data_IF_990119246187
#
_entry.id   IF_990119246187
#
_cell.length_a   1.000
_cell.length_b   1.000
_cell.length_c   1.000
_cell.angle_alpha   90.00
_cell.angle_beta   90.00
_cell.angle_gamma   90.00
#
_symmetry.space_group_name_H-M   'P 1'
#
loop_
_entity.id
_entity.type
_entity.pdbx_description
1 polymer ?
#
# COMPACT_ATOMS: atom_id res chain seq x y z
N UNK A 1 3.82 -13.03 24.70
CA UNK A 1 2.45 -13.11 23.78
C UNK A 1 4.02 -13.54 22.70
N UNK A 2 3.20 -13.60 21.62
CA UNK A 2 3.84 -14.05 20.06
C UNK A 2 3.89 -12.88 19.28
N UNK A 3 5.23 -12.95 18.39
CA UNK A 3 5.45 -12.40 17.15
C UNK A 3 5.02 -10.81 17.01
N UNK A 4 5.47 -9.83 18.17
CA UNK A 4 4.71 -8.77 18.53
C UNK A 4 5.86 -8.28 17.95
N UNK A 5 6.61 -8.35 17.47
CA UNK A 5 7.50 -7.58 16.64
C UNK A 5 7.09 -7.33 14.78
N UNK A 6 6.06 -8.07 14.68
CA UNK A 6 6.01 -8.29 13.66
C UNK A 6 4.78 -7.52 12.81
N UNK A 7 4.95 -6.03 12.36
CA UNK A 7 4.02 -4.73 12.47
C UNK A 7 3.99 -4.80 10.64
N UNK A 8 2.94 -4.72 10.28
CA UNK A 8 2.24 -5.34 9.02
C UNK A 8 2.35 -3.27 8.63
N UNK A 9 2.92 -2.78 7.32
CA UNK A 9 2.70 -1.07 6.96
C UNK A 9 2.14 -1.30 5.82
N UNK A 10 1.56 -0.25 5.75
CA UNK A 10 0.83 -0.21 4.22
C UNK A 10 1.44 0.77 3.27
N UNK A 11 1.95 0.81 2.05
CA UNK A 11 2.79 1.48 1.18
C UNK A 11 1.89 2.53 0.53
N UNK A 12 0.43 2.46 1.00
CA UNK A 12 -0.28 3.18 0.39
C UNK A 12 -0.77 4.73 0.60
N UNK A 13 -0.41 5.23 1.88
CA UNK A 13 -0.79 6.08 2.57
C UNK A 13 0.54 7.31 2.13
N UNK A 14 -0.01 8.37 2.58
CA UNK A 14 0.95 9.68 2.05
C UNK A 14 1.46 10.49 3.49
N UNK A 15 2.00 11.10 3.06
CA UNK A 15 3.09 11.81 4.04
C UNK A 15 2.49 13.30 4.68
N UNK A 16 1.41 13.77 3.27
CA UNK A 16 0.79 14.84 3.18
C UNK A 16 -0.57 14.43 3.88
N UNK A 17 -1.50 13.64 4.63
CA UNK A 17 -2.04 13.53 5.23
C UNK A 17 -2.23 12.89 6.64
N UNK A 18 -2.88 13.04 7.43
CA UNK A 18 -3.14 12.58 9.12
C UNK A 18 -3.56 11.25 8.77
N UNK A 19 -3.80 9.99 9.41
CA UNK A 19 -4.44 9.05 9.65
C UNK A 19 -4.14 8.09 9.00
N UNK A 20 -5.05 7.21 7.88
CA UNK A 20 -5.21 6.49 6.92
C UNK A 20 -6.12 7.41 5.76
N UNK A 21 -6.48 8.20 5.75
CA UNK A 21 -6.87 9.72 4.93
C UNK A 21 -6.90 8.60 3.30
N UNK A 22 -6.99 9.45 2.44
CA UNK A 22 -7.80 9.55 0.77
C UNK A 22 -6.67 9.05 0.06
N UNK A 23 -5.65 9.08 0.52
CA UNK A 23 -4.28 8.19 -0.31
C UNK A 23 -4.36 6.86 -0.78
N UNK A 24 -5.30 6.30 0.37
CA UNK A 24 -4.85 4.29 0.26
C UNK A 24 -6.08 4.00 -0.51
N UNK A 25 -7.20 4.83 -1.12
CA UNK A 25 -8.30 4.60 -2.07
C UNK A 25 -7.90 4.80 -3.76
N UNK A 26 -7.43 6.07 -3.16
CA UNK A 26 -6.45 6.57 -4.48
C UNK A 26 -5.14 6.15 -5.32
N UNK A 27 -4.33 5.29 -4.29
CA UNK A 27 -3.38 4.69 -4.79
C UNK A 27 -3.75 3.11 -5.35
N UNK A 28 -4.81 2.55 -4.12
CA UNK A 28 -5.02 0.95 -4.79
C UNK A 28 -6.03 1.13 -5.49
N UNK A 29 -6.84 2.18 -5.71
CA UNK A 29 -8.02 1.80 -6.80
C UNK A 29 -7.83 2.58 -7.90
N UNK A 30 -6.60 3.04 -7.80
CA UNK A 30 -6.49 3.94 -9.51
C UNK A 30 -4.59 4.00 -9.64
N UNK A 31 -4.03 4.62 -9.04
CA UNK A 31 -2.81 5.10 -9.46
C UNK A 31 -1.34 3.71 -9.54
N UNK A 32 -1.64 2.91 -8.58
CA UNK A 32 -1.16 1.94 -8.74
C UNK A 32 -0.98 0.52 -9.73
N UNK A 33 -2.58 0.42 -10.10
CA UNK A 33 -2.88 -0.32 -11.75
C UNK A 33 -2.56 0.81 -12.61
N UNK A 34 -2.64 1.85 -13.02
CA UNK A 34 -2.89 2.26 -14.18
C UNK A 34 -2.10 3.19 -14.49
N UNK A 35 -0.79 3.62 -13.06
CA UNK A 35 0.23 4.11 -12.85
C UNK A 35 1.68 3.81 -12.85
N UNK A 36 2.85 4.31 -11.98
CA UNK A 36 3.71 3.86 -11.66
C UNK A 36 4.40 4.68 -10.38
N UNK A 37 5.29 4.19 -9.35
CA UNK A 37 5.87 4.89 -8.64
C UNK A 37 7.42 5.23 -9.10
N UNK A 38 7.96 6.44 -9.07
CA UNK A 38 9.29 6.71 -9.25
C UNK A 38 9.71 6.79 -7.83
N UNK A 39 11.03 6.95 -7.57
CA UNK A 39 12.20 7.46 -6.68
C UNK A 39 12.37 8.71 -7.25
N UNK A 40 12.07 9.67 -6.37
CA UNK A 40 12.34 11.90 -6.83
C UNK A 40 13.59 11.60 -6.79
N UNK A 41 14.82 11.27 -5.93
CA UNK A 41 16.14 11.16 -6.42
C UNK A 41 16.62 11.12 -7.72
N UNK A 42 15.96 10.33 -8.56
CA UNK A 42 16.44 9.33 -10.17
C UNK A 42 15.93 9.39 -11.05
N UNK A 43 14.15 9.67 -10.20
CA UNK A 43 13.36 9.56 -11.48
C UNK A 43 13.14 8.41 -12.00
N UNK A 44 13.68 7.09 -11.76
CA UNK A 44 13.42 5.82 -12.14
C UNK A 44 12.18 5.05 -11.61
N UNK A 45 11.89 4.02 -11.61
CA UNK A 45 10.53 3.16 -11.13
C UNK A 45 11.74 2.02 -10.10
N UNK A 46 11.13 1.55 -9.76
CA UNK A 46 11.63 0.79 -8.33
C UNK A 46 11.37 -0.54 -7.63
N UNK A 47 9.75 -0.54 -7.73
CA UNK A 47 9.12 -1.72 -7.59
C UNK A 47 8.13 -2.22 -8.40
N UNK A 48 7.32 -3.22 -8.06
CA UNK A 48 6.05 -3.43 -8.81
C UNK A 48 4.94 -2.77 -8.15
N UNK A 49 4.22 -1.62 -8.39
CA UNK A 49 3.21 -1.17 -7.85
C UNK A 49 1.80 -2.11 -7.44
N UNK A 50 1.71 -3.51 -8.00
CA UNK A 50 0.87 -4.31 -7.77
C UNK A 50 1.40 -5.75 -6.65
N UNK A 51 2.62 -5.50 -6.43
CA UNK A 51 3.02 -6.52 -5.49
C UNK A 51 2.43 -6.48 -4.38
N UNK A 52 2.73 -7.32 -3.15
CA UNK A 52 2.12 -7.59 -1.54
C UNK A 52 2.83 -6.30 -0.97
N UNK A 53 2.00 -6.04 0.14
CA UNK A 53 2.25 -4.93 0.95
C UNK A 53 3.65 -4.53 1.90
N UNK A 54 4.11 -6.26 1.85
CA UNK A 54 5.54 -6.05 2.56
C UNK A 54 6.60 -5.55 1.40
N UNK A 55 6.33 -6.29 0.25
CA UNK A 55 7.36 -6.25 -0.73
C UNK A 55 7.29 -4.87 -1.41
N UNK A 56 6.31 -3.50 -1.14
CA UNK A 56 6.15 -2.49 -1.69
C UNK A 56 6.55 -1.98 -0.43
N UNK A 57 6.21 -1.55 0.70
CA UNK A 57 6.13 -1.15 1.84
C UNK A 57 8.14 -1.15 2.08
N UNK A 58 8.63 -2.27 2.27
CA UNK A 58 10.34 -2.42 1.97
C UNK A 58 11.03 -1.73 1.06
N UNK A 59 10.62 -1.32 -0.28
CA UNK A 59 10.65 -0.71 -1.62
C UNK A 59 11.01 0.68 -1.02
N UNK A 60 9.80 0.93 -0.56
CA UNK A 60 9.70 2.84 0.04
C UNK A 60 10.69 2.86 1.24
N UNK A 61 10.94 1.73 2.09
CA UNK A 61 11.77 2.24 3.20
C UNK A 61 12.90 1.97 2.70
N UNK A 62 13.58 1.59 1.66
CA UNK A 62 15.33 1.31 1.16
C UNK A 62 15.51 3.20 0.41
N UNK A 63 14.48 3.26 0.04
CA UNK A 63 14.22 4.85 -0.57
C UNK A 63 14.59 6.03 0.73
N UNK A 64 13.59 5.86 1.97
CA UNK A 64 13.81 7.01 3.16
C UNK A 64 14.70 6.39 4.43
N UNK A 65 15.01 5.60 4.21
CA UNK A 65 16.35 5.32 4.85
C UNK A 65 17.51 5.79 4.72
N UNK A 66 17.90 5.64 2.95
CA UNK A 66 18.94 6.68 1.95
C UNK A 66 18.80 8.12 2.37
N UNK A 67 17.58 8.65 1.89
CA UNK A 67 17.28 9.94 2.15
C UNK A 67 16.29 10.12 2.46
N UNK A 68 16.65 10.71 4.03
CA UNK A 68 14.87 10.78 4.71
C UNK A 68 14.38 11.98 4.02
N UNK A 69 13.21 12.10 4.07
CA UNK A 69 12.02 12.64 3.69
C UNK A 69 11.81 12.91 2.12
N UNK A 70 13.05 11.98 0.81
CA UNK A 70 12.71 11.67 -0.50
C UNK A 70 11.68 10.84 -0.34
N UNK A 71 10.61 11.24 -0.26
CA UNK A 71 9.21 10.58 -0.31
C UNK A 71 8.93 10.21 -1.88
N UNK A 72 8.75 8.91 -2.21
CA UNK A 72 8.82 8.37 -3.80
C UNK A 72 7.30 8.90 -4.04
N UNK A 73 7.03 8.45 -5.38
CA UNK A 73 5.66 10.12 -5.83
C UNK A 73 5.15 8.37 -7.05
N UNK A 74 3.32 8.10 -6.66
CA UNK A 74 3.47 7.39 -7.63
C UNK A 74 2.66 8.51 -8.54
N UNK A 75 2.79 8.06 -9.54
CA UNK A 75 1.93 8.93 -10.69
C UNK A 75 0.81 8.11 -11.81
N UNK A 76 0.20 8.75 -11.99
CA UNK A 76 -0.96 8.35 -13.06
C UNK A 76 -1.61 9.27 -13.85
N UNK A 77 -2.80 9.34 -15.03
CA UNK A 77 -3.21 9.91 -15.21
C UNK A 77 -5.09 10.09 -15.33
N UNK A 78 -5.80 11.08 -15.86
CA UNK A 78 -7.23 11.37 -15.41
C UNK A 78 -8.20 10.10 -15.30
N UNK A 79 -7.50 9.00 -16.79
CA UNK A 79 -8.14 7.78 -17.43
C UNK A 79 -7.71 6.58 -15.97
N UNK A 80 -7.16 6.94 -15.22
CA UNK A 80 -7.22 5.88 -14.17
C UNK A 80 -7.77 5.78 -12.89
N UNK A 81 -8.48 6.78 -12.69
CA UNK A 81 -10.02 6.82 -12.02
C UNK A 81 -11.14 6.51 -12.40
N UNK A 82 -11.81 5.26 -12.09
CA UNK A 82 -13.57 5.05 -11.82
C UNK A 82 -14.49 6.42 -11.15
N UNK A 83 -15.62 6.10 -11.68
CA UNK A 83 -16.47 7.04 -11.22
C UNK A 83 -17.15 6.70 -9.85
N UNK A 84 -16.78 5.88 -9.47
CA UNK A 84 -16.89 5.10 -7.90
C UNK A 84 -15.40 5.83 -6.55
N UNK A 85 -14.27 6.35 -7.35
CA UNK A 85 -13.18 6.75 -7.04
C UNK A 85 -13.06 8.54 -7.03
N UNK A 86 -13.84 9.16 -7.71
CA UNK A 86 -14.18 10.46 -8.39
C UNK A 86 -14.34 11.38 -6.68
N UNK A 87 -15.47 11.23 -6.23
CA UNK A 87 -15.45 12.10 -4.70
C UNK A 87 -14.17 12.08 -3.86
N UNK A 88 -13.06 11.25 -3.57
CA UNK A 88 -11.78 10.67 -2.92
C UNK A 88 -10.97 11.28 -4.13
N UNK A 89 -11.24 11.90 -5.56
CA UNK A 89 -10.21 12.54 -6.43
C UNK A 89 -10.64 13.91 -5.70
N UNK A 90 -11.67 14.59 -6.00
CA UNK A 90 -11.82 16.04 -5.76
C UNK A 90 -11.11 16.31 -4.18
N UNK A 91 -11.85 15.29 -3.26
CA UNK A 91 -11.06 15.44 -1.65
C UNK A 91 -9.61 15.25 -1.50
N UNK A 92 -8.81 14.57 -2.45
CA UNK A 92 -7.49 14.43 -2.67
C UNK A 92 -7.03 15.75 -3.00
N UNK A 93 -7.58 16.22 -4.29
CA UNK A 93 -7.07 17.62 -5.09
C UNK A 93 -6.92 18.70 -3.75
N UNK A 94 -8.48 18.43 -3.38
CA UNK A 94 -8.70 19.79 -2.36
C UNK A 94 -7.93 19.69 -0.98
N UNK A 95 -7.11 19.01 -0.85
CA UNK A 95 -6.75 18.29 0.60
C UNK A 95 -5.39 18.79 0.15
N UNK A 96 -4.72 18.63 -1.03
CA UNK A 96 -3.52 18.70 -1.69
C UNK A 96 -2.47 17.26 -1.42
N UNK A 97 -3.08 16.31 -0.65
CA UNK A 97 -2.89 14.64 -0.51
C UNK A 97 -2.11 14.28 -2.26
N UNK A 98 -3.15 14.97 -2.82
CA UNK A 98 -3.17 14.48 -4.63
C UNK A 98 -2.94 15.74 -5.27
N UNK A 99 -1.75 15.58 -6.29
CA UNK A 99 -1.91 16.93 -6.93
C UNK A 99 -1.62 16.45 -8.41
N UNK A 100 -2.38 17.76 -9.07
CA UNK A 100 -2.60 17.46 -10.60
C UNK A 100 -1.69 18.53 -11.48
N UNK A 101 -0.72 18.62 -12.48
CA UNK A 101 -0.39 18.41 -13.24
C UNK A 101 -0.34 18.64 -14.69
N UNK A 102 -0.35 19.63 -15.45
CA UNK A 102 -0.65 20.38 -16.87
C UNK A 102 0.86 19.07 -17.68
N UNK A 103 1.93 18.53 -17.07
CA UNK A 103 3.24 17.91 -17.59
C UNK A 103 3.58 17.51 -16.90
N UNK A 104 4.55 16.61 -17.58
CA UNK A 104 5.14 15.59 -16.41
C UNK A 104 6.83 16.79 -15.99
N UNK A 105 6.88 17.62 -16.71
CA UNK A 105 8.17 18.68 -16.78
C UNK A 105 7.47 19.21 -15.18
N UNK A 106 6.37 20.15 -15.11
CA UNK A 106 5.54 20.54 -14.01
C UNK A 106 6.04 19.91 -12.61
N UNK A 107 5.25 18.24 -12.66
CA UNK A 107 5.61 17.31 -11.89
C UNK A 107 6.82 16.99 -11.37
N UNK A 108 7.80 16.92 -12.31
CA UNK A 108 9.46 16.66 -12.13
C UNK A 108 9.79 17.95 -11.13
N UNK A 109 9.27 19.33 -11.79
CA UNK A 109 10.21 20.52 -10.86
C UNK A 109 9.49 20.58 -9.64
N UNK A 110 7.99 20.45 -9.48
CA UNK A 110 7.53 20.66 -8.07
C UNK A 110 7.60 19.76 -6.86
N UNK A 111 8.69 18.45 -7.71
CA UNK A 111 9.09 17.29 -6.40
C UNK A 111 10.36 17.62 -7.09
N UNK A 112 11.13 17.92 -7.70
CA UNK A 112 12.65 18.00 -7.59
C UNK A 112 13.37 16.70 -7.95
N UNK A 113 12.43 16.08 -9.41
CA UNK A 113 12.78 14.50 -9.65
C UNK A 113 13.12 15.28 -10.96
N UNK A 114 14.53 14.39 -11.77
CA UNK A 114 15.22 14.51 -12.66
C UNK A 114 14.27 14.46 -13.95
N UNK A 115 14.08 15.29 -14.60
CA UNK A 115 12.51 15.20 -15.83
C UNK A 115 13.13 14.37 -16.83
N UNK A 116 14.09 14.30 -17.33
CA UNK A 116 14.87 13.68 -18.32
C UNK A 116 14.46 12.10 -17.71
N UNK A 117 15.13 11.38 -17.16
CA UNK A 117 14.32 10.21 -15.84
C UNK A 117 13.35 9.79 -15.93
N UNK A 118 12.52 10.80 -15.23
CA UNK A 118 11.35 10.43 -15.34
C UNK A 118 10.44 10.55 -16.71
N UNK A 119 10.64 10.95 -17.58
CA UNK A 119 9.92 10.92 -19.01
C UNK A 119 10.31 9.93 -19.67
N UNK A 120 11.53 8.98 -19.63
CA UNK A 120 12.09 7.93 -20.01
C UNK A 120 11.59 6.80 -19.18
N UNK A 121 11.20 6.68 -18.23
CA UNK A 121 10.74 5.91 -17.17
C UNK A 121 8.69 5.34 -17.47
N UNK A 122 8.58 6.58 -17.65
CA UNK A 122 7.15 6.49 -18.03
C UNK A 122 6.70 6.33 -19.42
N UNK A 123 7.59 6.53 -20.15
CA UNK A 123 7.83 6.14 -21.76
C UNK A 123 8.01 4.44 -21.91
N UNK A 124 9.17 4.12 -21.05
CA UNK A 124 9.38 2.55 -20.81
C UNK A 124 8.44 1.74 -20.19
N UNK A 125 8.23 2.53 -19.30
CA UNK A 125 6.63 2.08 -18.77
C UNK A 125 5.69 1.89 -19.69
N UNK A 126 4.71 2.14 -20.65
CA UNK A 126 4.25 3.00 -21.28
C UNK A 126 4.64 1.81 -22.81
N UNK A 127 5.65 1.94 -23.22
CA UNK A 127 6.10 0.90 -24.02
C UNK A 127 6.11 -0.71 -24.12
N UNK A 128 6.50 -1.03 -23.00
CA UNK A 128 6.37 -1.89 -21.87
C UNK A 128 4.95 -2.58 -22.00
N UNK A 129 4.01 -1.75 -21.45
CA UNK A 129 2.56 -2.59 -21.14
C UNK A 129 1.78 -2.13 -22.10
N UNK A 130 2.37 -1.42 -23.35
CA UNK A 130 1.37 -1.84 -24.80
C UNK A 130 2.42 -2.95 -25.12
N UNK A 131 3.13 -3.49 -25.51
CA UNK A 131 3.81 -4.42 -26.08
C UNK A 131 2.54 -6.07 -24.99
N UNK A 132 2.18 -5.92 -24.11
CA UNK A 132 2.04 -6.65 -23.46
C UNK A 132 2.97 -7.67 -22.78
N UNK A 133 4.25 -6.92 -22.75
CA UNK A 133 5.99 -7.88 -22.10
C UNK A 133 5.90 -7.66 -21.00
N UNK A 134 6.25 -8.31 -20.13
CA UNK A 134 6.82 -8.35 -18.99
C UNK A 134 7.22 -7.17 -18.86
N UNK A 135 7.33 -6.78 -17.70
CA UNK A 135 8.36 -5.08 -17.25
C UNK A 135 9.58 -5.94 -16.38
N UNK A 136 10.64 -4.96 -15.81
CA UNK A 136 11.72 -5.25 -15.30
C UNK A 136 11.04 -5.54 -14.01
N UNK A 137 10.37 -5.12 -12.99
CA UNK A 137 9.69 -5.34 -11.83
C UNK A 137 8.65 -6.95 -12.22
N UNK A 138 7.89 -7.16 -13.14
CA UNK A 138 7.46 -8.46 -13.11
C UNK A 138 5.68 -7.76 -13.25
N UNK A 139 5.48 -6.34 -13.10
CA UNK A 139 4.37 -5.95 -13.00
C UNK A 139 2.98 -6.79 -13.84
N UNK A 140 1.44 -7.09 -13.32
CA UNK A 140 0.58 -7.36 -14.18
C UNK A 140 0.79 -6.91 -15.02
N UNK A 141 0.30 -7.49 -16.50
CA UNK A 141 0.33 -6.78 -18.01
C UNK A 141 -1.46 -5.97 -17.95
N UNK A 142 -1.04 -4.90 -18.57
CA UNK A 142 -2.60 -3.68 -18.75
C UNK A 142 -3.94 -5.00 -19.28
N UNK A 143 -3.62 -6.14 -19.96
CA UNK A 143 -4.71 -6.97 -19.57
C UNK A 143 -5.30 -7.44 -18.31
N UNK A 144 -4.01 -7.93 -17.62
CA UNK A 144 -4.48 -8.69 -16.73
C UNK A 144 -5.06 -8.05 -15.64
N UNK A 145 -4.88 -6.44 -15.33
CA UNK A 145 -5.18 -5.78 -14.84
C UNK A 145 -6.72 -4.90 -15.33
N UNK A 146 -6.80 -5.20 -16.49
CA UNK A 146 -7.79 -3.82 -16.97
C UNK A 146 -7.88 -3.00 -17.15
N UNK A 147 -6.17 -2.65 -17.33
CA UNK A 147 -5.79 -1.04 -17.08
C UNK A 147 -5.75 -0.35 -18.36
N UNK A 148 -5.64 0.81 -18.32
CA UNK A 148 -5.22 1.59 -19.91
C UNK A 148 -3.56 2.07 -19.20
N UNK A 149 -2.92 2.37 -20.29
CA UNK A 149 -1.15 3.02 -20.17
C UNK A 149 -1.35 4.65 -19.65
N UNK A 150 -0.51 5.40 -18.97
CA UNK A 150 -0.01 6.23 -18.84
C UNK A 150 -0.67 7.36 -20.04
N UNK A 151 -1.71 8.50 -20.21
CA UNK A 151 -1.87 9.30 -21.14
C UNK A 151 -0.97 10.43 -21.28
N UNK A 152 0.26 10.19 -22.05
CA UNK A 152 1.16 11.31 -22.30
C UNK A 152 0.92 12.59 -22.56
N UNK A 153 -0.54 12.90 -22.84
CA UNK A 153 -1.60 13.99 -23.15
C UNK A 153 -1.60 14.95 -21.59
N UNK A 154 -1.14 13.69 -20.55
CA UNK A 154 -2.02 14.24 -19.52
C UNK A 154 -3.74 15.07 -19.33
N UNK A 155 -3.66 15.72 -17.98
CA UNK A 155 -3.11 15.87 -17.23
C UNK A 155 -2.91 14.67 -16.01
N UNK A 156 -1.44 14.94 -15.16
CA UNK A 156 -0.96 13.98 -14.67
C UNK A 156 -1.70 13.72 -13.41
N UNK A 157 -1.20 12.98 -12.59
CA UNK A 157 -2.18 13.66 -11.16
C UNK A 157 -0.81 12.04 -9.64
N UNK A 158 -0.44 12.72 -9.14
CA UNK A 158 0.57 12.27 -8.02
C UNK A 158 0.22 12.10 -6.98
N UNK A 159 0.68 11.62 -5.96
CA UNK A 159 0.69 11.69 -4.93
C UNK A 159 1.97 10.81 -4.49
N UNK A 160 2.48 11.15 -3.23
CA UNK A 160 3.69 10.96 -2.63
C UNK A 160 3.50 9.69 -1.53
N UNK A 161 4.11 9.13 -1.84
CA UNK A 161 4.11 7.68 -1.07
C UNK A 161 4.91 7.52 0.38
N UNK A 162 4.15 6.96 1.42
CA UNK A 162 5.23 6.79 2.61
C UNK A 162 4.72 4.99 3.30
N UNK A 163 5.08 4.61 3.69
CA UNK A 163 4.32 3.61 4.45
C UNK A 163 4.07 3.55 5.97
N UNK A 164 2.95 3.27 6.17
CA UNK A 164 2.55 3.74 7.79
C UNK A 164 1.84 2.66 8.44
N UNK A 165 1.96 2.54 9.73
CA UNK A 165 1.62 0.89 10.37
C UNK A 165 0.12 0.91 10.21
N UNK A 166 -0.47 -0.50 9.83
CA UNK A 166 -1.16 -0.99 9.67
C UNK A 166 -2.00 -2.02 10.59
N UNK A 167 -1.74 -2.51 10.69
CA UNK A 167 -2.03 -3.59 11.32
C UNK A 167 -0.34 -4.75 12.46
N UNK A 168 -0.87 -5.15 13.41
CA UNK A 168 -0.06 -5.95 14.66
C UNK A 168 -0.48 -7.45 14.44
N UNK A 169 0.11 -8.25 13.93
CA UNK A 169 0.52 -10.13 13.62
C UNK A 169 0.35 -10.51 15.01
N UNK A 170 0.96 -9.43 15.86
CA UNK A 170 1.17 -10.40 17.45
C UNK A 170 0.68 -9.69 18.34
N UNK A 171 -0.12 -10.43 19.56
CA UNK A 171 -0.77 -10.66 20.60
C UNK A 171 -0.37 -11.25 21.29
N UNK A 172 -1.92 -11.36 22.24
CA UNK A 172 -2.23 -13.03 23.40
C UNK A 172 -1.78 -14.30 22.18
N UNK A 173 -1.38 -15.30 23.10
CA UNK A 173 -1.48 -16.49 22.13
C UNK A 173 -2.59 -17.59 22.71
N UNK A 174 -3.42 -17.61 21.76
CA UNK A 174 -4.69 -18.63 22.13
C UNK A 174 -4.67 -19.65 21.33
N UNK A 175 -4.94 -20.53 21.78
CA UNK A 175 -5.80 -21.89 21.54
C UNK A 175 -6.62 -21.90 19.90
N UNK A 176 -7.56 -23.14 19.32
CA UNK A 176 -8.31 -23.03 18.52
C UNK A 176 -9.72 -22.49 19.67
N UNK A 177 -10.00 -22.87 20.95
CA UNK A 177 -11.38 -22.15 21.60
C UNK A 177 -11.05 -20.39 21.94
N UNK A 178 -10.10 -20.25 21.92
CA UNK A 178 -9.80 -18.88 21.83
C UNK A 178 -9.81 -18.16 23.17
N UNK A 179 -8.87 -19.54 23.98
CA UNK A 179 -8.45 -19.65 25.60
C UNK A 179 -6.91 -18.87 25.40
N UNK A 180 -6.64 -18.01 26.41
CA UNK A 180 -5.57 -17.47 26.22
C UNK A 180 -4.31 -18.77 26.95
N UNK A 181 -3.25 -18.62 26.68
CA UNK A 181 -2.39 -19.62 26.65
C UNK A 181 -1.04 -18.89 27.68
N UNK A 182 -0.97 -19.55 28.90
CA UNK A 182 0.32 -18.71 29.66
C UNK A 182 1.46 -19.21 29.26
N UNK A 183 2.19 -18.06 29.65
CA UNK A 183 3.46 -18.32 28.69
C UNK A 183 4.55 -19.12 29.62
N UNK A 184 4.70 -19.37 31.11
CA UNK A 184 4.74 -20.23 31.87
C UNK A 184 4.43 -21.56 32.24
N UNK A 185 3.33 -21.69 32.24
CA UNK A 185 3.06 -23.47 32.01
C UNK A 185 2.50 -23.87 30.37
N UNK A 186 2.50 -23.44 29.77
CA UNK A 186 1.95 -23.69 28.23
C UNK A 186 0.49 -24.15 28.25
N UNK A 187 -0.52 -23.73 29.12
CA UNK A 187 -1.65 -24.50 29.29
C UNK A 187 -2.96 -23.08 29.56
N UNK A 188 -4.45 -23.30 28.87
CA UNK A 188 -5.22 -22.14 29.47
C UNK A 188 -4.92 -21.92 30.46
N UNK A 189 -5.39 -20.26 30.48
CA UNK A 189 -5.54 -19.41 32.04
C UNK A 189 -7.02 -19.22 31.96
N UNK A 190 -7.86 -20.34 32.80
CA UNK A 190 -9.00 -19.92 33.37
C UNK A 190 -9.83 -18.95 33.56
N UNK A 191 -11.18 -18.67 32.68
CA UNK A 191 -11.53 -17.56 32.61
C UNK A 191 -11.05 -16.44 31.26
N UNK A 192 -10.01 -16.96 31.21
CA UNK A 192 -9.37 -15.56 29.86
C UNK A 192 -9.40 -16.21 29.32
N UNK A 193 -9.87 -15.03 27.66
CA UNK A 193 -10.22 -15.23 26.25
C UNK A 193 -9.81 -14.27 25.42
N UNK A 194 -9.11 -14.14 24.43
CA UNK A 194 -9.04 -13.14 23.59
C UNK A 194 -9.73 -13.49 21.71
N UNK A 195 -9.67 -12.12 21.16
CA UNK A 195 -10.11 -12.57 19.91
C UNK A 195 -9.68 -11.10 18.74
N UNK A 196 -9.83 -11.80 17.85
CA UNK A 196 -9.39 -10.53 17.09
C UNK A 196 -7.82 -10.08 16.98
N UNK A 197 -7.34 -8.73 16.72
CA UNK A 197 -5.89 -8.03 16.46
C UNK A 197 -4.71 -8.30 17.98
N UNK A 198 -5.78 -7.99 19.11
CA UNK A 198 -5.19 -7.98 20.70
C UNK A 198 -4.59 -9.64 20.43
N UNK A 199 -4.50 -10.61 19.73
CA UNK A 199 -4.56 -12.02 19.57
C UNK A 199 -3.05 -11.67 18.61
N UNK A 200 -2.30 -13.20 18.69
CA UNK A 200 -0.99 -13.00 17.69
C UNK A 200 -0.88 -14.73 17.68
N UNK A 201 -0.28 -15.23 16.23
CA UNK A 201 -0.57 -16.71 15.70
C UNK A 201 -1.02 -16.85 13.89
N UNK A 202 -2.14 -16.01 14.32
CA UNK A 202 -3.26 -16.28 13.00
C UNK A 202 -2.61 -15.82 11.71
N UNK A 203 -2.16 -14.47 11.81
CA UNK A 203 -1.55 -14.56 10.94
C UNK A 203 -0.35 -14.60 10.47
N UNK A 204 0.53 -15.07 11.41
CA UNK A 204 1.53 -15.66 10.84
C UNK A 204 2.56 -14.25 10.68
N UNK A 205 3.67 -13.93 9.98
CA UNK A 205 4.65 -12.90 9.59
C UNK A 205 4.04 -11.70 8.72
N UNK A 206 3.03 -12.11 7.91
CA UNK A 206 2.12 -11.29 6.86
C UNK A 206 0.78 -11.29 7.03
N UNK A 207 0.06 -10.52 7.89
CA UNK A 207 -1.70 -11.01 7.43
C UNK A 207 -1.89 -10.53 5.90
N UNK A 208 -2.79 -11.50 5.21
CA UNK A 208 -3.33 -11.66 3.60
C UNK A 208 -4.07 -9.84 3.91
N UNK A 209 -4.98 -9.57 2.95
CA UNK A 209 -5.86 -8.83 2.49
C UNK A 209 -7.25 -9.37 3.11
N UNK A 210 -8.12 -8.06 3.44
CA UNK A 210 -9.44 -8.67 4.03
C UNK A 210 -9.98 -9.65 4.96
N UNK A 211 -9.14 -10.24 5.94
CA UNK A 211 -9.03 -11.49 6.80
C UNK A 211 -9.07 -11.08 7.92
N UNK A 212 -8.91 -9.87 8.65
CA UNK A 212 -8.62 -9.27 10.09
C UNK A 212 -9.59 -9.17 10.46
N UNK A 213 -11.23 -8.84 9.57
CA UNK A 213 -12.63 -8.78 10.09
C UNK A 213 -12.90 -10.36 10.75
N UNK A 214 -12.82 -11.77 9.71
CA UNK A 214 -12.83 -12.53 9.54
C UNK A 214 -12.77 -13.18 10.78
N UNK A 215 -11.29 -13.17 11.34
CA UNK A 215 -10.35 -13.46 12.91
C UNK A 215 -11.11 -13.14 13.55
N UNK A 216 -11.46 -11.47 13.40
CA UNK A 216 -12.00 -10.73 14.99
C UNK A 216 -13.74 -11.44 15.22
N UNK A 217 -14.31 -11.97 13.72
CA UNK A 217 -15.70 -12.37 14.28
C UNK A 217 -15.67 -13.91 14.54
N UNK A 218 -14.75 -14.66 14.06
CA UNK A 218 -14.89 -16.12 14.14
C UNK A 218 -14.22 -16.60 15.57
N UNK A 219 -12.93 -15.82 15.43
CA UNK A 219 -12.46 -15.80 17.41
C UNK A 219 -13.43 -15.32 18.58
N UNK A 220 -14.09 -14.39 17.99
CA UNK A 220 -15.18 -13.82 18.69
C UNK A 220 -16.35 -14.51 19.10
N UNK A 221 -17.10 -15.22 18.58
CA UNK A 221 -17.91 -16.23 18.61
C UNK A 221 -17.19 -17.50 19.00
N UNK A 222 -16.00 -18.32 18.83
CA UNK A 222 -15.56 -19.16 19.34
C UNK A 222 -15.54 -18.86 20.84
N UNK A 223 -15.06 -17.66 21.30
CA UNK A 223 -14.86 -17.35 22.96
C UNK A 223 -16.07 -17.33 23.23
N UNK A 224 -17.20 -16.62 22.72
CA UNK A 224 -18.33 -16.49 23.24
C UNK A 224 -19.28 -17.96 23.48
N UNK A 225 -18.99 -19.26 22.57
CA UNK A 225 -19.35 -20.58 22.93
C UNK A 225 -18.56 -21.17 24.03
N UNK A 226 -17.46 -20.86 24.10
CA UNK A 226 -16.93 -21.95 25.11
C UNK A 226 -16.26 -21.35 26.39
N UNK A 227 -17.33 -20.04 26.72
CA UNK A 227 -17.96 -19.62 28.57
C UNK A 227 -18.58 -20.10 28.71
#
# INVERSE_FOLDING_TARGET
PVHIDWIQQGPWASPDERGFGVAPLLTQQGLFVHGIAVDVRNGKRFMNEMADRKTRADAEYVILREAPKAYPVVIGTYNTFGPQIYPQVDKGLATGVMKKFDTLDALAANYKIPTDALKESVKKYNETALAGKEDEFKKQTLKDLKATPIDMKGPFYAIRLMPKPHHTMGGLKIDTSARVISANTNKPIPGLFAAGEVTGGTHGASRLGTVAVTDCLTFGLIAGETI
#
